data_IF_076149312475
#
_entry.id   IF_076149312475
#
_cell.length_a   1.000
_cell.length_b   1.000
_cell.length_c   1.000
_cell.angle_alpha   90.00
_cell.angle_beta   90.00
_cell.angle_gamma   90.00
#
_symmetry.space_group_name_H-M   'P 1'
#
loop_
_entity.id
_entity.type
_entity.pdbx_description
1 polymer ?
#
# COMPACT_ATOMS: atom_id res chain seq x y z
N UNK A 1 -11.67 -52.82 59.66
CA UNK A 1 -10.95 -52.16 58.44
C UNK A 1 -11.22 -51.23 57.25
N UNK A 2 -10.77 -49.57 58.24
CA UNK A 2 -10.83 -48.55 57.28
C UNK A 2 -10.14 -48.47 56.58
N UNK A 3 -9.93 -47.93 54.93
CA UNK A 3 -9.13 -47.57 54.18
C UNK A 3 -8.87 -45.75 54.26
N UNK A 4 -7.54 -45.48 54.33
CA UNK A 4 -7.50 -44.06 54.39
C UNK A 4 -8.40 -43.20 53.75
N UNK A 5 -8.74 -42.42 53.69
CA UNK A 5 -9.05 -41.50 52.84
C UNK A 5 -7.75 -40.17 52.16
N UNK A 6 -7.10 -40.53 51.34
CA UNK A 6 -6.09 -39.53 50.14
C UNK A 6 -6.26 -38.41 50.77
N UNK A 7 -5.57 -37.50 51.29
CA UNK A 7 -5.49 -35.85 51.82
C UNK A 7 -5.16 -35.51 50.58
N UNK A 8 -6.21 -35.16 49.80
CA UNK A 8 -6.01 -33.75 48.41
C UNK A 8 -5.57 -32.92 48.78
N UNK A 9 -4.10 -32.44 48.78
CA UNK A 9 -3.47 -31.07 48.95
C UNK A 9 -3.74 -30.33 47.87
N UNK A 10 -4.82 -29.76 48.40
CA UNK A 10 -5.37 -27.85 47.71
C UNK A 10 -5.05 -27.39 48.30
N UNK A 11 -3.52 -26.97 48.84
CA UNK A 11 -2.96 -26.35 49.26
C UNK A 11 -1.48 -25.58 48.18
N UNK A 12 -2.42 -25.56 47.14
CA UNK A 12 -1.73 -24.85 45.96
C UNK A 12 -2.12 -23.23 46.59
N UNK A 13 -1.27 -22.27 47.72
CA UNK A 13 -1.24 -21.50 47.81
C UNK A 13 -0.84 -20.63 46.68
N UNK A 14 -1.48 -19.55 45.95
CA UNK A 14 -1.64 -18.65 44.53
C UNK A 14 -0.37 -18.03 45.47
N UNK A 15 0.76 -17.71 45.00
CA UNK A 15 1.98 -17.18 45.73
C UNK A 15 1.23 -15.18 45.33
N UNK A 16 1.29 -15.00 46.77
CA UNK A 16 0.51 -13.83 46.68
C UNK A 16 1.18 -12.46 45.83
N UNK A 17 0.53 -11.97 45.01
CA UNK A 17 0.65 -11.19 43.87
C UNK A 17 1.46 -10.16 44.66
N UNK A 18 2.14 -9.84 43.88
CA UNK A 18 3.01 -8.17 43.94
C UNK A 18 2.18 -7.38 44.18
N UNK A 19 2.72 -6.25 44.84
CA UNK A 19 1.64 -5.26 45.14
C UNK A 19 1.54 -4.44 43.49
N UNK A 20 2.23 -4.19 42.55
CA UNK A 20 2.27 -4.19 41.28
C UNK A 20 1.41 -4.77 40.18
N UNK A 21 1.46 -6.54 40.40
CA UNK A 21 0.31 -6.91 39.59
C UNK A 21 -1.01 -6.76 40.25
N UNK A 22 -0.87 -6.72 41.58
CA UNK A 22 -2.72 -6.56 41.92
C UNK A 22 -3.11 -5.04 41.82
N UNK A 23 -2.17 -3.80 41.70
CA UNK A 23 -2.45 -2.60 40.89
C UNK A 23 -2.99 -2.91 39.16
N UNK A 24 -2.18 -3.70 39.05
CA UNK A 24 -2.25 -3.91 37.26
C UNK A 24 -3.83 -4.15 36.83
N UNK A 25 -4.15 -5.49 37.65
CA UNK A 25 -4.98 -6.17 38.03
C UNK A 25 -6.12 -5.59 38.08
N UNK A 26 -6.28 -4.38 38.86
CA UNK A 26 -7.03 -3.09 39.54
C UNK A 26 -7.69 -2.25 38.01
N UNK A 27 -6.45 -2.21 38.12
CA UNK A 27 -6.35 -0.87 36.79
C UNK A 27 -7.11 -1.44 35.72
N UNK A 28 -6.92 -2.61 34.59
CA UNK A 28 -7.19 -3.15 33.36
C UNK A 28 -8.69 -3.55 34.14
N UNK A 29 -9.54 -4.11 34.29
CA UNK A 29 -10.94 -4.00 35.46
C UNK A 29 -11.58 -2.38 35.27
N UNK A 30 -11.24 -1.74 35.56
CA UNK A 30 -11.20 -0.38 35.38
C UNK A 30 -11.60 -0.25 33.87
N UNK A 31 -9.98 -0.16 33.10
CA UNK A 31 -10.33 0.11 31.83
C UNK A 31 -11.05 -0.73 31.06
N UNK A 32 -11.44 -2.24 31.38
CA UNK A 32 -12.31 -3.36 30.68
C UNK A 32 -13.82 -2.69 30.85
N UNK A 33 -14.06 -2.07 32.31
CA UNK A 33 -15.18 -1.62 32.33
C UNK A 33 -15.68 -0.78 31.58
N UNK A 34 -14.36 0.83 31.54
CA UNK A 34 -14.59 1.91 30.33
C UNK A 34 -14.75 1.63 29.19
N UNK A 35 -14.26 0.39 28.51
CA UNK A 35 -14.55 0.06 27.32
C UNK A 35 -15.97 -0.24 27.23
N UNK A 36 -16.45 -1.21 28.05
CA UNK A 36 -18.20 -1.59 28.01
C UNK A 36 -18.96 -0.40 27.76
N UNK A 37 -18.62 0.40 29.09
CA UNK A 37 -20.01 1.61 28.80
C UNK A 37 -19.45 2.47 27.75
N UNK A 38 -18.18 2.94 27.16
CA UNK A 38 -17.94 3.59 26.02
C UNK A 38 -18.54 2.84 24.50
N UNK A 39 -18.46 1.44 24.78
CA UNK A 39 -19.23 0.63 23.30
C UNK A 39 -21.00 1.03 23.68
N UNK A 40 -21.34 0.32 24.82
CA UNK A 40 -23.10 0.36 24.75
C UNK A 40 -23.16 2.44 24.63
N UNK A 41 -22.48 3.22 25.21
CA UNK A 41 -22.37 4.34 24.25
C UNK A 41 -22.32 4.65 22.91
N UNK A 42 -21.30 4.22 21.78
CA UNK A 42 -21.45 3.86 20.76
C UNK A 42 -22.54 3.07 20.36
N UNK A 43 -22.87 2.30 20.54
CA UNK A 43 -24.52 1.28 20.17
C UNK A 43 -25.41 2.08 20.21
N UNK A 44 -25.64 3.10 21.34
CA UNK A 44 -27.28 3.65 21.52
C UNK A 44 -26.82 5.26 20.43
N UNK A 45 -25.56 5.55 20.06
CA UNK A 45 -25.90 6.66 19.83
C UNK A 45 -25.93 6.26 17.94
N UNK A 46 -25.33 4.95 17.52
CA UNK A 46 -25.59 4.32 16.23
C UNK A 46 -26.97 3.92 15.49
N UNK A 47 -27.83 3.87 16.75
CA UNK A 47 -29.20 3.41 16.81
C UNK A 47 -30.26 4.74 16.71
N UNK A 48 -29.57 5.70 16.93
CA UNK A 48 -30.34 7.05 17.10
C UNK A 48 -29.70 7.93 16.06
N UNK A 49 -28.80 7.58 15.13
CA UNK A 49 -28.23 7.87 13.65
C UNK A 49 -29.28 7.34 13.11
N UNK A 50 -29.47 6.53 13.11
CA UNK A 50 -30.52 5.00 11.99
C UNK A 50 -31.72 5.81 12.26
N UNK A 51 -32.37 5.83 13.62
CA UNK A 51 -33.72 6.30 13.78
C UNK A 51 -33.65 7.67 13.29
N UNK A 52 -33.04 8.81 12.87
CA UNK A 52 -32.97 10.10 12.82
C UNK A 52 -32.67 10.28 10.88
N UNK A 53 -32.10 8.90 10.15
CA UNK A 53 -32.38 8.54 8.81
C UNK A 53 -33.74 8.49 8.54
N UNK A 54 -34.33 7.68 9.71
CA UNK A 54 -35.40 6.72 8.84
C UNK A 54 -36.30 7.92 8.90
N UNK A 55 -36.25 8.76 10.20
CA UNK A 55 -37.42 9.95 10.24
C UNK A 55 -37.23 10.78 9.21
N UNK A 56 -36.04 11.19 8.47
CA UNK A 56 -36.04 12.29 7.62
C UNK A 56 -36.41 11.36 5.73
N UNK A 57 -35.93 10.14 5.95
CA UNK A 57 -36.53 10.02 4.87
C UNK A 57 -37.95 9.93 5.15
N UNK A 58 -39.09 9.35 5.93
CA UNK A 58 -40.04 9.54 6.02
C UNK A 58 -40.57 10.93 5.95
N UNK A 59 -39.80 12.00 5.85
CA UNK A 59 -40.41 13.35 6.22
C UNK A 59 -40.99 13.65 7.40
N UNK A 60 -40.54 13.30 8.55
CA UNK A 60 -41.08 13.73 9.46
C UNK A 60 -39.70 14.52 10.35
N UNK A 61 -38.47 15.39 9.64
CA UNK A 61 -37.69 15.83 10.25
C UNK A 61 -38.05 16.68 11.32
N UNK A 62 -38.02 16.82 12.80
CA UNK A 62 -37.50 17.25 13.55
C UNK A 62 -36.96 18.71 13.45
N UNK A 63 -37.20 19.68 14.41
CA UNK A 63 -35.96 20.27 14.59
C UNK A 63 -34.59 19.92 14.89
N UNK A 64 -33.17 20.12 13.83
CA UNK A 64 -31.93 19.71 14.16
C UNK A 64 -31.39 19.69 15.40
N UNK A 65 -31.87 18.50 16.15
CA UNK A 65 -31.59 18.68 17.50
C UNK A 65 -29.63 19.12 18.00
N UNK A 66 -29.20 20.12 18.76
CA UNK A 66 -28.26 20.09 19.18
C UNK A 66 -26.32 19.82 18.99
N UNK A 67 -26.56 18.74 18.59
CA UNK A 67 -25.27 17.90 18.32
C UNK A 67 -25.00 17.30 16.80
N UNK A 68 -24.41 16.84 16.36
CA UNK A 68 -23.61 15.82 15.58
C UNK A 68 -23.31 14.61 16.03
N UNK A 69 -23.83 13.25 15.73
CA UNK A 69 -24.01 12.06 16.27
C UNK A 69 -22.90 11.85 15.91
N UNK A 70 -22.08 12.18 14.68
CA UNK A 70 -21.02 11.29 13.96
C UNK A 70 -19.84 11.79 14.86
N UNK A 71 -19.72 13.11 15.39
CA UNK A 71 -18.53 14.26 16.04
C UNK A 71 -18.67 13.31 17.62
N UNK A 72 -19.82 13.17 18.07
CA UNK A 72 -19.91 12.27 19.50
C UNK A 72 -19.56 11.00 19.16
N UNK A 73 -19.57 10.18 18.66
CA UNK A 73 -19.58 8.67 18.12
C UNK A 73 -17.46 8.59 18.10
N UNK A 74 -17.58 9.52 17.30
CA UNK A 74 -16.05 9.71 16.88
C UNK A 74 -15.20 9.74 17.81
N UNK A 75 -15.21 10.30 18.76
CA UNK A 75 -15.02 10.96 20.09
C UNK A 75 -14.94 9.58 21.28
N UNK A 76 -16.31 8.80 21.29
CA UNK A 76 -16.52 7.77 21.80
C UNK A 76 -15.67 6.25 21.22
N UNK A 77 -15.25 6.60 20.30
CA UNK A 77 -14.29 5.52 19.61
C UNK A 77 -13.50 5.90 19.89
N UNK A 78 -12.88 6.97 19.56
CA UNK A 78 -11.05 7.11 20.24
C UNK A 78 -10.90 7.09 21.57
N UNK A 79 -11.76 7.34 22.37
CA UNK A 79 -11.79 6.96 24.16
C UNK A 79 -11.70 5.56 24.10
N UNK A 80 -12.33 4.75 23.60
CA UNK A 80 -12.11 3.01 23.84
C UNK A 80 -11.20 2.55 23.07
N UNK A 81 -10.57 3.15 21.86
CA UNK A 81 -9.18 2.83 21.48
C UNK A 81 -8.07 2.93 22.19
N UNK A 82 -8.25 4.04 22.55
CA UNK A 82 -7.36 4.51 23.68
C UNK A 82 -7.17 3.39 24.64
N UNK A 83 -8.42 3.36 25.49
CA UNK A 83 -9.05 2.57 26.68
C UNK A 83 -8.10 1.25 26.31
N UNK A 84 -8.37 0.44 25.13
CA UNK A 84 -8.04 -0.47 24.80
C UNK A 84 -6.66 -0.78 24.62
N UNK A 85 -5.68 -0.16 24.12
CA UNK A 85 -4.53 -0.11 23.83
C UNK A 85 -3.78 0.47 25.09
N UNK A 86 -4.74 1.26 26.34
CA UNK A 86 -3.55 1.24 27.56
C UNK A 86 -3.87 -0.21 28.64
N UNK A 87 -4.89 -1.19 27.93
CA UNK A 87 -5.41 -2.38 28.64
C UNK A 87 -3.76 -3.20 28.11
N UNK A 88 -4.23 -3.15 26.77
CA UNK A 88 -3.01 -3.77 26.09
C UNK A 88 -1.70 -4.04 26.77
N UNK A 89 -0.78 -2.70 26.66
CA UNK A 89 0.00 -1.84 27.49
C UNK A 89 0.59 -2.59 29.19
N UNK A 90 -0.88 -2.72 29.91
CA UNK A 90 -0.83 -3.19 30.94
C UNK A 90 -0.70 -4.97 31.06
N UNK A 91 -1.38 -5.58 29.84
CA UNK A 91 -1.28 -6.74 30.46
C UNK A 91 -0.03 -7.33 29.10
N UNK A 92 0.82 -6.43 28.68
CA UNK A 92 2.16 -6.65 28.47
C UNK A 92 3.37 -6.66 29.38
N UNK A 93 3.01 -5.69 29.78
CA UNK A 93 4.22 -5.54 31.61
C UNK A 93 4.59 -6.66 31.87
N UNK A 94 3.85 -7.23 32.73
CA UNK A 94 4.19 -8.92 33.27
C UNK A 94 4.58 -10.17 32.31
N UNK A 95 4.28 -10.08 31.24
CA UNK A 95 5.16 -11.14 29.90
C UNK A 95 6.16 -10.29 29.49
N UNK A 96 6.39 -8.97 29.28
CA UNK A 96 7.78 -8.54 29.11
C UNK A 96 8.68 -9.48 30.42
N UNK A 97 8.33 -8.84 31.87
CA UNK A 97 8.92 -8.86 32.41
C UNK A 97 9.34 -10.51 32.50
N UNK A 98 8.25 -11.81 32.55
CA UNK A 98 9.03 -12.95 32.31
C UNK A 98 9.72 -13.21 31.08
N UNK A 99 9.49 -12.93 29.94
CA UNK A 99 10.26 -13.21 28.81
C UNK A 99 11.76 -12.43 28.91
N UNK A 100 12.37 -13.69 29.29
CA UNK A 100 14.21 -12.97 29.20
C UNK A 100 14.41 -12.57 28.50
N UNK A 101 15.99 -11.73 28.45
CA UNK A 101 16.19 -11.06 27.26
C UNK A 101 16.95 -12.03 25.94
N UNK A 102 16.77 -13.09 25.77
CA UNK A 102 16.42 -14.10 24.37
C UNK A 102 15.24 -13.18 23.52
N UNK A 103 14.09 -13.06 24.43
CA UNK A 103 12.42 -13.19 23.72
C UNK A 103 12.74 -11.44 23.51
N UNK A 104 13.08 -10.46 23.92
CA UNK A 104 13.56 -9.13 23.87
C UNK A 104 14.48 -8.93 22.53
N UNK A 105 15.78 -9.47 22.62
CA UNK A 105 16.83 -9.64 21.55
C UNK A 105 16.10 -10.25 20.26
N UNK A 106 14.63 -11.49 20.49
CA UNK A 106 14.36 -12.05 19.46
C UNK A 106 13.48 -10.57 18.48
N UNK A 107 12.50 -10.25 19.62
CA UNK A 107 11.36 -8.48 19.38
C UNK A 107 12.59 -7.85 18.47
N UNK A 108 13.54 -7.37 19.03
CA UNK A 108 14.10 -6.24 18.54
C UNK A 108 14.76 -6.75 16.69
N UNK A 109 15.14 -8.54 16.93
CA UNK A 109 15.89 -8.33 15.68
C UNK A 109 14.35 -8.36 14.55
N UNK A 110 13.41 -8.95 15.29
CA UNK A 110 11.96 -8.71 14.15
C UNK A 110 11.75 -7.53 13.72
N UNK A 111 11.43 -6.27 14.65
CA UNK A 111 11.34 -5.25 14.50
C UNK A 111 12.51 -4.44 13.29
N UNK A 112 13.80 -5.08 13.73
CA UNK A 112 14.72 -4.13 12.62
C UNK A 112 14.82 -5.04 11.26
N UNK A 113 14.72 -6.67 11.14
CA UNK A 113 13.90 -7.02 9.83
C UNK A 113 12.81 -6.79 9.43
N UNK A 114 11.60 -6.17 10.30
CA UNK A 114 11.03 -5.52 9.10
C UNK A 114 11.17 -3.94 8.68
N UNK A 115 11.56 -2.91 9.80
CA UNK A 115 12.24 -1.81 9.21
C UNK A 115 13.23 -1.61 7.71
N UNK A 116 14.37 -2.82 8.26
CA UNK A 116 15.11 -2.84 6.94
C UNK A 116 14.11 -3.67 5.55
N UNK A 117 13.34 -4.09 5.60
CA UNK A 117 12.19 -4.92 4.55
C UNK A 117 11.31 -3.47 3.99
N UNK A 118 10.67 -2.79 4.86
CA UNK A 118 10.18 -1.33 4.20
C UNK A 118 11.16 0.03 4.33
N UNK A 119 12.19 0.10 4.23
CA UNK A 119 13.13 0.79 3.51
C UNK A 119 13.45 0.11 2.26
N UNK A 120 13.85 -1.11 2.15
CA UNK A 120 14.03 -1.61 0.59
C UNK A 120 12.83 -1.90 -0.23
N UNK A 121 12.09 -2.13 0.38
CA UNK A 121 10.34 -1.51 -0.69
C UNK A 121 10.09 -0.13 -1.12
N UNK A 122 10.38 0.62 0.19
CA UNK A 122 10.29 2.06 -0.06
C UNK A 122 11.57 2.49 -1.27
N UNK A 123 13.12 2.19 -1.41
CA UNK A 123 13.92 2.67 -2.49
C UNK A 123 13.15 1.75 -3.50
N UNK A 124 12.95 0.98 -3.75
CA UNK A 124 12.78 -0.12 -4.84
C UNK A 124 11.46 0.76 -5.15
N UNK A 125 10.11 1.00 -4.84
CA UNK A 125 9.49 1.64 -5.53
C UNK A 125 9.13 3.62 -6.22
N UNK A 126 10.46 3.88 -5.12
CA UNK A 126 11.32 5.35 -5.48
C UNK A 126 11.95 4.88 -6.96
N UNK A 127 12.73 4.19 -6.58
CA UNK A 127 13.26 3.67 -7.61
C UNK A 127 12.60 2.99 -9.36
N UNK A 128 11.67 2.57 -9.24
CA UNK A 128 10.74 2.34 -9.55
C UNK A 128 9.63 3.57 -10.44
N UNK A 129 9.21 4.53 -9.71
CA UNK A 129 8.59 5.82 -10.22
C UNK A 129 9.64 6.68 -10.80
N UNK A 130 10.55 6.61 -10.75
CA UNK A 130 11.97 7.17 -11.66
C UNK A 130 11.66 7.31 -12.95
N UNK A 131 12.08 5.65 -13.10
CA UNK A 131 12.34 4.90 -14.26
C UNK A 131 10.95 5.10 -15.07
N UNK A 132 9.47 4.94 -14.56
CA UNK A 132 8.56 5.07 -14.99
C UNK A 132 7.98 6.67 -15.76
N UNK A 133 8.36 7.56 -14.76
CA UNK A 133 8.24 9.16 -15.06
C UNK A 133 9.35 9.26 -16.34
N UNK A 134 11.03 8.80 -16.01
CA UNK A 134 11.86 9.10 -17.56
C UNK A 134 11.26 8.65 -18.62
N UNK A 135 10.74 7.26 -18.48
CA UNK A 135 10.18 6.52 -19.42
C UNK A 135 8.90 7.04 -20.47
N UNK A 136 7.87 7.65 -19.43
CA UNK A 136 6.98 8.60 -19.63
C UNK A 136 7.33 9.70 -20.25
N UNK A 137 8.32 10.38 -20.05
CA UNK A 137 8.66 11.57 -20.48
C UNK A 137 9.45 11.22 -22.11
N UNK A 138 9.68 10.04 -21.73
CA UNK A 138 11.01 9.49 -23.58
C UNK A 138 9.41 9.62 -24.62
N UNK A 139 8.80 8.34 -24.14
CA UNK A 139 7.71 8.53 -24.55
C UNK A 139 6.92 9.17 -25.32
N UNK A 140 6.90 10.75 -24.64
CA UNK A 140 5.97 11.77 -24.71
C UNK A 140 6.63 12.63 -25.65
N UNK A 141 7.79 12.76 -25.67
CA UNK A 141 8.69 13.38 -26.28
C UNK A 141 8.76 13.03 -27.62
N UNK A 142 9.25 11.57 -27.73
CA UNK A 142 9.51 10.66 -29.14
C UNK A 142 7.98 10.70 -29.70
N UNK A 143 6.48 10.75 -29.73
CA UNK A 143 5.58 10.84 -29.95
C UNK A 143 5.42 12.00 -30.47
N UNK A 144 5.32 13.04 -29.63
CA UNK A 144 4.88 14.23 -30.13
C UNK A 144 5.72 15.01 -31.35
N UNK A 145 6.97 14.72 -31.77
CA UNK A 145 7.98 14.75 -32.68
C UNK A 145 7.10 14.19 -34.00
N UNK A 146 7.06 12.72 -33.31
CA UNK A 146 6.28 11.84 -34.76
C UNK A 146 5.10 12.75 -34.94
N UNK A 147 3.99 13.52 -34.17
CA UNK A 147 3.12 13.93 -34.65
C UNK A 147 3.37 15.51 -35.41
N UNK A 148 4.56 16.15 -35.07
CA UNK A 148 4.68 17.28 -35.77
C UNK A 148 5.34 17.52 -36.80
N UNK A 149 6.02 16.09 -37.23
CA UNK A 149 6.60 15.74 -38.36
C UNK A 149 5.61 14.90 -39.56
N UNK A 150 4.90 14.74 -39.01
CA UNK A 150 4.02 13.40 -40.12
C UNK A 150 2.98 13.66 -39.92
N UNK A 151 1.60 14.56 -39.26
CA UNK A 151 0.21 14.55 -39.04
C UNK A 151 0.32 15.70 -40.19
N UNK A 152 -0.66 15.69 -40.69
CA UNK A 152 -1.53 17.30 -41.32
C UNK A 152 -2.05 18.37 -39.97
N UNK A 153 -1.93 20.24 -40.34
CA UNK A 153 -1.65 20.70 -39.35
C UNK A 153 -3.16 20.96 -38.60
N UNK A 154 -4.26 20.39 -39.00
CA UNK A 154 -5.35 20.31 -38.57
C UNK A 154 -5.29 18.95 -37.64
N UNK A 155 -4.56 18.49 -37.73
CA UNK A 155 -4.82 16.96 -36.37
C UNK A 155 -3.91 16.78 -35.76
N UNK A 156 -2.75 18.07 -35.75
CA UNK A 156 -1.75 18.17 -34.34
C UNK A 156 -2.69 18.34 -33.14
N UNK A 157 -3.65 18.88 -32.89
CA UNK A 157 -4.12 19.65 -31.75
C UNK A 157 -5.22 18.36 -31.15
N UNK A 158 -5.53 17.52 -32.12
CA UNK A 158 -6.68 16.48 -31.39
C UNK A 158 -5.54 15.66 -30.84
N UNK A 159 -4.14 14.92 -32.10
CA UNK A 159 -3.56 14.14 -31.60
C UNK A 159 -2.48 14.21 -30.40
N UNK A 160 -2.16 16.02 -30.21
CA UNK A 160 -1.79 15.84 -29.02
C UNK A 160 -2.47 15.77 -27.56
N UNK A 161 -3.97 16.26 -27.61
CA UNK A 161 -4.89 15.76 -27.09
C UNK A 161 -5.04 14.77 -26.38
N UNK A 162 -5.36 13.51 -26.98
CA UNK A 162 -5.51 12.23 -27.43
C UNK A 162 -4.30 11.66 -26.71
N UNK A 163 -3.02 12.21 -27.09
CA UNK A 163 -1.60 11.52 -26.76
C UNK A 163 -1.61 12.53 -24.86
N UNK A 164 -1.56 13.19 -24.54
CA UNK A 164 -2.26 14.10 -22.87
C UNK A 164 -3.16 13.14 -22.70
N UNK A 165 -4.21 12.87 -22.79
CA UNK A 165 -5.32 11.87 -22.39
C UNK A 165 -4.88 10.25 -21.65
N UNK A 166 -3.98 10.01 -23.44
CA UNK A 166 -3.51 8.30 -23.00
C UNK A 166 -2.72 8.25 -21.73
N UNK A 167 -1.30 9.41 -21.81
CA UNK A 167 -0.50 9.42 -20.73
C UNK A 167 -0.70 9.61 -19.30
N UNK A 168 -2.16 10.33 -18.97
CA UNK A 168 -2.53 10.20 -17.84
C UNK A 168 -3.29 8.73 -17.21
N UNK A 169 -3.78 8.03 -18.46
CA UNK A 169 -4.76 6.51 -18.17
C UNK A 169 -3.49 5.62 -17.48
N UNK A 170 -2.67 5.46 -17.70
CA UNK A 170 -1.76 4.64 -17.48
C UNK A 170 -1.55 4.72 -15.89
N UNK A 171 -0.95 3.11 -15.55
CA UNK A 171 -0.18 3.21 -14.46
C UNK A 171 1.13 3.02 -13.85
N UNK A 172 1.72 3.27 -12.82
CA UNK A 172 3.14 3.31 -12.30
C UNK A 172 3.71 2.26 -12.54
N UNK A 173 2.91 1.03 -13.28
CA UNK A 173 3.80 -0.48 -13.34
C UNK A 173 3.98 -0.43 -15.03
N UNK A 174 2.83 0.35 -16.42
CA UNK A 174 3.01 0.34 -17.23
C UNK A 174 4.28 0.73 -17.68
N UNK A 175 4.90 1.95 -17.33
CA UNK A 175 6.30 2.48 -17.56
C UNK A 175 7.31 2.30 -17.03
N UNK A 176 7.34 1.24 -15.81
CA UNK A 176 8.54 1.22 -15.12
C UNK A 176 8.94 -0.51 -15.77
N UNK A 177 7.87 -1.47 -16.15
CA UNK A 177 8.47 -2.79 -16.56
C UNK A 177 8.14 -3.12 -17.58
N UNK A 178 7.93 -1.52 -18.62
CA UNK A 178 8.02 -2.13 -20.16
C UNK A 178 9.18 -1.45 -20.84
N UNK A 179 9.68 -1.56 -22.02
CA UNK A 179 10.65 -0.97 -22.93
C UNK A 179 9.72 0.36 -23.54
N UNK A 180 10.50 1.66 -23.08
CA UNK A 180 10.34 2.94 -24.08
C UNK A 180 9.65 2.37 -25.25
N UNK A 181 10.14 2.05 -26.13
CA UNK A 181 9.85 1.34 -27.18
C UNK A 181 8.25 0.86 -27.35
N UNK A 182 8.63 -0.43 -26.40
CA UNK A 182 6.49 -1.14 -26.55
C UNK A 182 5.33 -0.10 -26.08
N UNK A 183 5.95 0.86 -25.38
CA UNK A 183 5.14 2.26 -25.28
C UNK A 183 4.66 2.95 -26.00
N UNK A 184 5.67 3.28 -26.79
CA UNK A 184 5.16 4.12 -28.07
C UNK A 184 4.97 3.46 -28.69
N UNK A 185 4.95 2.06 -29.27
CA UNK A 185 4.63 1.35 -31.01
C UNK A 185 2.23 0.99 -29.85
N UNK A 186 2.34 1.02 -28.58
CA UNK A 186 0.95 0.76 -28.10
C UNK A 186 0.25 2.37 -28.44
N UNK A 187 1.01 3.24 -27.81
CA UNK A 187 0.13 4.83 -28.01
C UNK A 187 0.20 4.94 -29.38
N UNK A 188 1.18 4.93 -30.26
CA UNK A 188 0.96 5.02 -31.94
C UNK A 188 0.00 4.34 -32.34
N UNK A 189 -0.54 3.02 -31.99
CA UNK A 189 -1.34 2.10 -32.56
C UNK A 189 -3.00 2.63 -32.02
N UNK A 190 -2.67 3.38 -30.67
CA UNK A 190 -3.83 3.81 -30.24
C UNK A 190 -4.59 4.89 -31.14
N UNK A 191 -3.76 5.99 -31.14
CA UNK A 191 -3.78 6.81 -32.50
C UNK A 191 -3.58 7.10 -33.86
N UNK A 192 -3.94 5.53 -34.53
CA UNK A 192 -3.37 5.56 -35.75
C UNK A 192 -2.24 5.90 -35.91
N UNK A 193 -1.07 6.17 -35.60
CA UNK A 193 0.08 6.66 -35.93
C UNK A 193 0.72 5.12 -36.07
N UNK A 194 1.87 5.33 -37.05
CA UNK A 194 3.20 4.25 -37.62
C UNK A 194 4.84 4.55 -37.07
N UNK A 195 5.26 4.27 -35.90
CA UNK A 195 6.31 4.55 -35.52
C UNK A 195 7.53 4.53 -36.76
N UNK A 196 8.00 5.90 -36.34
CA UNK A 196 9.17 5.27 -37.08
C UNK A 196 10.80 5.23 -36.43
N UNK A 197 10.94 3.91 -36.05
CA UNK A 197 12.41 3.93 -35.41
C UNK A 197 13.74 4.42 -35.56
N UNK A 198 13.59 4.30 -36.95
CA UNK A 198 14.91 4.94 -37.40
C UNK A 198 14.98 6.33 -36.92
N UNK A 199 13.98 7.38 -36.48
CA UNK A 199 14.18 8.24 -35.88
C UNK A 199 14.39 8.46 -34.45
N UNK A 200 14.68 7.67 -33.49
CA UNK A 200 14.76 7.26 -32.15
C UNK A 200 16.19 6.66 -32.01
N UNK A 201 16.76 6.33 -32.99
CA UNK A 201 17.59 5.44 -32.73
C UNK A 201 19.26 6.09 -32.13
N UNK A 202 19.43 7.24 -31.87
CA UNK A 202 20.44 7.60 -31.47
C UNK A 202 19.89 8.53 -29.88
N UNK A 203 18.59 7.98 -29.46
CA UNK A 203 18.19 8.18 -28.23
C UNK A 203 18.48 7.55 -27.52
N UNK A 204 18.72 8.00 -26.30
CA UNK A 204 19.24 7.31 -25.10
C UNK A 204 18.66 6.05 -24.75
N UNK A 205 17.60 5.94 -24.65
CA UNK A 205 16.88 5.37 -24.20
C UNK A 205 16.68 3.92 -25.65
N UNK A 206 16.92 4.42 -26.54
CA UNK A 206 17.20 3.58 -27.82
C UNK A 206 18.64 2.90 -27.59
N UNK A 207 19.55 2.96 -26.82
CA UNK A 207 20.79 2.44 -26.75
C UNK A 207 20.52 1.93 -25.53
N UNK A 208 20.02 1.92 -24.93
CA UNK A 208 19.81 1.04 -22.79
C UNK A 208 18.72 -0.34 -23.55
N UNK A 209 17.91 0.07 -24.42
CA UNK A 209 17.15 -1.38 -25.15
C UNK A 209 18.33 -2.33 -25.58
N UNK A 210 19.01 -1.37 -26.70
CA UNK A 210 19.95 -2.64 -27.48
C UNK A 210 20.45 -3.16 -27.02
N UNK A 211 20.93 -2.64 -25.63
CA UNK A 211 22.34 -2.98 -25.17
C UNK A 211 21.81 -4.45 -23.90
N UNK A 212 20.57 -4.22 -23.55
CA UNK A 212 19.58 -4.64 -22.46
C UNK A 212 19.07 -5.72 -23.16
N UNK A 213 18.95 -5.64 -24.51
CA UNK A 213 18.43 -6.98 -25.52
C UNK A 213 16.86 -6.94 -24.73
N UNK A 214 16.25 -5.88 -24.11
CA UNK A 214 14.48 -5.76 -23.82
C UNK A 214 13.76 -6.25 -25.41
N UNK A 215 12.94 -7.37 -24.34
CA UNK A 215 11.79 -8.05 -24.83
C UNK A 215 10.73 -6.90 -25.42
N UNK A 216 10.80 -7.11 -26.58
CA UNK A 216 9.62 -6.53 -27.23
C UNK A 216 10.27 -5.09 -28.03
N UNK A 217 11.90 -4.95 -27.68
CA UNK A 217 12.11 -4.13 -28.24
C UNK A 217 12.44 -3.86 -29.66
N UNK A 218 12.67 -3.17 -30.85
CA UNK A 218 12.77 -3.18 -31.73
C UNK A 218 14.16 -3.32 -32.38
N UNK A 219 15.07 -2.52 -31.27
CA UNK A 219 16.42 -2.10 -31.08
C UNK A 219 16.74 -3.51 -30.80
N UNK A 220 16.38 -4.24 -29.60
CA UNK A 220 17.07 -5.77 -29.05
C UNK A 220 17.00 -6.60 -30.22
N UNK A 221 16.03 -6.83 -31.50
CA UNK A 221 15.85 -7.74 -32.59
C UNK A 221 17.37 -6.92 -33.41
N UNK A 222 17.40 -5.67 -33.49
CA UNK A 222 18.61 -5.27 -34.62
C UNK A 222 19.87 -5.56 -33.52
N UNK A 223 20.25 -5.47 -32.67
CA UNK A 223 21.53 -6.01 -32.06
C UNK A 223 21.89 -7.01 -32.26
N UNK A 224 20.60 -8.20 -31.74
CA UNK A 224 20.71 -9.52 -32.37
C UNK A 224 20.87 -9.91 -33.79
N UNK A 225 20.44 -9.16 -34.69
CA UNK A 225 20.91 -9.30 -35.97
C UNK A 225 22.26 -8.92 -36.46
N UNK A 226 23.28 -8.16 -35.82
CA UNK A 226 24.14 -7.20 -36.10
C UNK A 226 25.43 -8.32 -35.09
N UNK A 227 25.04 -9.11 -33.78
CA UNK A 227 25.76 -9.86 -33.56
C UNK A 227 25.81 -11.28 -34.03
N UNK A 228 25.31 -11.96 -34.86
CA UNK A 228 24.76 -12.91 -35.95
C UNK A 228 26.14 -12.87 -36.66
N UNK A 229 25.84 -11.68 -37.48
CA UNK A 229 26.13 -10.99 -38.47
C UNK A 229 27.87 -11.06 -38.05
N UNK A 230 28.16 -10.30 -37.30
CA UNK A 230 29.30 -10.42 -36.46
C UNK A 230 29.87 -11.79 -36.13
N UNK A 231 29.37 -12.75 -35.90
CA UNK A 231 29.99 -14.08 -35.40
C UNK A 231 30.02 -15.22 -36.55
N UNK A 232 30.14 -14.07 -38.26
CA UNK A 232 30.09 -14.83 -39.61
C UNK A 232 29.43 -16.21 -39.48
N UNK A 233 28.65 -16.27 -39.14
CA UNK A 233 26.92 -17.12 -39.57
C UNK A 233 26.66 -16.71 -40.82
N UNK A 234 27.31 -16.91 -41.68
CA UNK A 234 27.00 -16.79 -43.39
C UNK A 234 25.16 -17.93 -43.33
N UNK A 235 24.53 -17.63 -43.31
CA UNK A 235 22.88 -18.57 -43.27
C UNK A 235 23.03 -18.88 -44.62
N UNK A 236 23.58 -19.44 -45.55
CA UNK A 236 23.73 -20.15 -46.75
C UNK A 236 22.26 -20.78 -47.14
#
# INVERSE_FOLDING_TARGET
MNAPVPQSGFDDADPALSPAEARALRHGRVLARLAEIGMEMAEALGREARARAEAAEAGEAGPAAAGDPGLAFSRIARAVRLTLALEARLAEGPAERASGPEVEARREAEAARRARAEDRALTERVGRNIIAVNNQAAARKAIETLIETEAEACDIEPLLDALAERLNEPTEADFADRPVSETIARICADLGLRPDWGLWRDEAWAGREAETRARGSPYAAEARRKARWAAGWDDG
#
